data_IF_169125648769
#
_entry.id   IF_169125648769
#
_cell.length_a   1.000
_cell.length_b   1.000
_cell.length_c   1.000
_cell.angle_alpha   90.00
_cell.angle_beta   90.00
_cell.angle_gamma   90.00
#
_symmetry.space_group_name_H-M   'P 1'
#
loop_
_entity.id
_entity.type
_entity.pdbx_description
1 polymer ?
#
# COMPACT_ATOMS: atom_id res chain seq x y z
N UNK A 1 -13.22 -5.05 -10.04
CA UNK A 1 -13.09 -6.22 -9.50
C UNK A 1 -14.85 -7.17 -9.96
N UNK A 2 -15.78 -6.07 -10.44
CA UNK A 2 -17.25 -6.27 -10.87
C UNK A 2 -17.17 -8.00 -11.94
N UNK A 3 -15.92 -8.25 -12.70
CA UNK A 3 -16.08 -9.10 -13.45
C UNK A 3 -16.09 -10.76 -12.89
N UNK A 4 -15.09 -10.69 -11.58
CA UNK A 4 -15.19 -11.89 -10.78
C UNK A 4 -16.31 -12.01 -9.66
N UNK A 5 -17.30 -10.88 -9.82
CA UNK A 5 -19.09 -10.81 -8.99
C UNK A 5 -19.95 -11.44 -9.95
N UNK A 6 -19.79 -11.20 -11.06
CA UNK A 6 -20.40 -11.62 -12.41
C UNK A 6 -20.69 -13.02 -12.58
N UNK A 7 -20.12 -13.75 -11.84
CA UNK A 7 -19.85 -15.44 -12.14
C UNK A 7 -19.32 -16.10 -13.29
N UNK A 8 -18.37 -15.45 -14.28
CA UNK A 8 -17.36 -15.34 -15.09
C UNK A 8 -16.91 -16.18 -15.14
N UNK A 9 -16.77 -17.54 -15.83
CA UNK A 9 -15.69 -18.65 -15.22
C UNK A 9 -14.51 -18.32 -15.35
N UNK A 10 -13.81 -18.52 -14.22
CA UNK A 10 -12.54 -18.29 -14.18
C UNK A 10 -11.37 -18.67 -14.52
N UNK A 11 -11.90 -19.86 -15.74
CA UNK A 11 -10.74 -20.10 -16.81
C UNK A 11 -10.47 -19.07 -17.90
N UNK A 12 -11.59 -18.22 -18.31
CA UNK A 12 -11.75 -17.10 -19.26
C UNK A 12 -11.23 -16.07 -18.83
N UNK A 13 -11.20 -15.63 -17.61
CA UNK A 13 -10.65 -14.64 -16.64
C UNK A 13 -9.19 -14.84 -16.65
N UNK A 14 -8.41 -16.09 -16.41
CA UNK A 14 -7.42 -16.15 -16.40
C UNK A 14 -6.59 -16.33 -18.09
N UNK A 15 -7.54 -16.51 -18.80
CA UNK A 15 -7.05 -16.56 -20.16
C UNK A 15 -6.62 -14.65 -20.60
N UNK A 16 -7.64 -14.07 -20.47
CA UNK A 16 -7.59 -12.60 -20.54
C UNK A 16 -6.38 -11.95 -20.04
N UNK A 17 -6.20 -12.35 -19.01
CA UNK A 17 -5.36 -11.25 -17.88
C UNK A 17 -4.28 -12.05 -17.89
N UNK A 18 -3.83 -13.38 -19.09
CA UNK A 18 -2.65 -13.86 -19.03
C UNK A 18 -2.18 -14.33 -17.33
N UNK A 19 -3.10 -15.21 -16.63
CA UNK A 19 -2.64 -15.41 -15.11
C UNK A 19 -3.38 -16.68 -15.06
N UNK A 20 -2.80 -17.56 -14.61
CA UNK A 20 -2.79 -18.60 -13.94
C UNK A 20 -3.92 -18.83 -13.33
N UNK A 21 -4.63 -20.37 -13.39
CA UNK A 21 -6.21 -20.26 -12.32
C UNK A 21 -5.58 -20.79 -10.85
N UNK A 22 -4.45 -20.78 -10.58
CA UNK A 22 -4.15 -21.13 -9.33
C UNK A 22 -4.07 -19.60 -8.60
N UNK A 23 -3.14 -18.86 -9.49
CA UNK A 23 -2.85 -17.53 -9.27
C UNK A 23 -4.12 -16.40 -9.25
N UNK A 24 -5.37 -16.56 -10.01
CA UNK A 24 -6.71 -16.33 -9.88
C UNK A 24 -7.35 -16.30 -8.58
N UNK A 25 -7.49 -17.43 -7.99
CA UNK A 25 -8.28 -18.00 -6.87
C UNK A 25 -7.28 -17.95 -5.65
N UNK A 26 -6.42 -17.81 -5.37
CA UNK A 26 -5.03 -16.34 -4.34
C UNK A 26 -5.65 -15.13 -4.58
N UNK A 27 -5.05 -14.99 -5.34
CA UNK A 27 -5.99 -13.31 -5.47
C UNK A 27 -7.57 -12.95 -4.96
N UNK A 28 -8.32 -14.08 -5.26
CA UNK A 28 -9.84 -13.98 -5.07
C UNK A 28 -10.15 -14.77 -3.41
N UNK A 29 -8.54 -14.84 -2.73
CA UNK A 29 -8.90 -15.21 -1.34
C UNK A 29 -8.36 -13.53 -0.75
N UNK A 30 -7.32 -12.73 -1.73
CA UNK A 30 -7.15 -11.54 -0.65
C UNK A 30 -7.72 -10.43 -1.17
N UNK A 31 -8.79 -10.30 -2.03
CA UNK A 31 -9.41 -9.06 -2.64
C UNK A 31 -10.12 -8.63 -1.23
N UNK A 32 -10.82 -9.06 -0.14
CA UNK A 32 -11.03 -8.05 0.80
C UNK A 32 -10.18 -7.24 1.53
N UNK A 33 -9.23 -8.01 1.75
CA UNK A 33 -7.93 -7.23 2.18
C UNK A 33 -7.39 -6.34 0.95
N UNK A 34 -6.90 -6.14 0.21
CA UNK A 34 -6.71 -5.73 -1.31
C UNK A 34 -7.90 -4.29 -0.80
N UNK A 35 -9.34 -4.69 -1.12
CA UNK A 35 -10.54 -3.14 -1.15
C UNK A 35 -10.08 -2.95 0.29
N UNK A 36 -9.89 -3.18 1.78
CA UNK A 36 -9.37 -2.48 2.71
C UNK A 36 -8.68 -1.85 2.82
N UNK A 37 -7.27 -2.21 1.78
CA UNK A 37 -5.90 -1.71 2.05
C UNK A 37 -5.94 -0.97 1.10
N UNK A 38 -6.50 -0.29 -0.43
CA UNK A 38 -6.72 0.13 -1.57
C UNK A 38 -6.66 2.25 -0.92
N UNK A 39 -7.74 2.22 -0.13
CA UNK A 39 -8.27 3.22 0.64
C UNK A 39 -6.70 4.43 1.14
N UNK A 40 -5.89 3.35 1.85
CA UNK A 40 -4.95 3.88 2.87
C UNK A 40 -3.43 4.04 2.23
N UNK A 41 -3.70 4.11 0.61
CA UNK A 41 -2.33 4.07 -0.45
C UNK A 41 -2.86 5.70 -0.88
N UNK A 42 -1.63 6.46 -0.51
CA UNK A 42 -1.64 7.68 -0.92
C UNK A 42 -1.81 7.26 -2.76
N UNK A 43 -2.66 8.46 -3.50
CA UNK A 43 -2.91 8.14 -4.54
C UNK A 43 -1.84 8.73 -5.77
N UNK A 44 -1.11 9.02 -5.13
CA UNK A 44 0.84 9.61 -5.92
C UNK A 44 1.08 8.09 -6.36
N UNK A 45 2.03 8.62 -7.32
CA UNK A 45 2.36 7.17 -8.21
C UNK A 45 3.33 6.26 -7.53
N UNK A 46 3.83 5.73 -6.35
CA UNK A 46 4.34 5.17 -5.70
C UNK A 46 3.28 4.02 -5.46
N UNK A 47 1.68 4.21 -5.13
CA UNK A 47 1.16 3.01 -5.03
C UNK A 47 0.70 2.00 -6.58
N UNK A 48 0.70 2.94 -7.47
CA UNK A 48 0.85 2.17 -8.96
C UNK A 48 1.80 1.22 -8.94
N UNK A 49 3.16 1.09 -8.70
CA UNK A 49 4.15 0.50 -8.79
C UNK A 49 3.89 -0.71 -7.25
N UNK A 50 3.38 -0.51 -6.54
CA UNK A 50 3.54 -1.48 -5.36
C UNK A 50 2.49 -2.94 -5.75
N UNK A 51 3.40 -3.92 -5.32
CA UNK A 51 3.14 -5.38 -5.53
C UNK A 51 2.66 -6.33 -4.13
N UNK A 52 3.12 -5.29 -3.23
CA UNK A 52 2.57 -6.22 -2.05
C UNK A 52 1.97 -5.21 -1.05
N UNK A 53 1.23 -5.96 -0.07
CA UNK A 53 0.63 -5.21 0.93
C UNK A 53 1.35 -5.11 2.39
N UNK A 54 2.26 -4.93 2.31
CA UNK A 54 3.28 -5.29 3.52
C UNK A 54 2.98 -3.54 4.15
N UNK A 55 2.59 -4.23 5.52
CA UNK A 55 2.59 -3.05 6.70
C UNK A 55 3.78 -2.37 7.22
N UNK A 56 3.68 -1.28 7.64
CA UNK A 56 4.97 -1.07 8.65
C UNK A 56 5.24 -1.59 9.91
N UNK A 57 6.06 -1.75 10.21
CA UNK A 57 6.25 -2.70 11.53
C UNK A 57 6.26 -1.74 12.86
N UNK A 58 5.76 -0.63 13.04
CA UNK A 58 5.49 0.15 13.59
C UNK A 58 4.98 1.26 13.40
N UNK A 59 3.58 0.95 13.06
CA UNK A 59 2.67 2.52 12.42
C UNK A 59 2.39 3.38 13.56
N UNK A 60 2.55 3.54 14.46
CA UNK A 60 2.22 4.73 15.49
C UNK A 60 3.50 5.46 14.97
N UNK A 61 4.70 5.08 15.30
CA UNK A 61 5.81 5.71 15.08
C UNK A 61 6.29 6.22 14.06
N UNK A 62 5.66 5.34 12.81
CA UNK A 62 6.15 5.97 11.38
C UNK A 62 4.99 6.81 11.13
N UNK A 63 3.92 7.11 11.94
CA UNK A 63 2.83 8.02 11.78
C UNK A 63 2.96 9.40 12.23
N UNK A 64 3.32 8.92 13.83
CA UNK A 64 4.16 10.36 14.35
C UNK A 64 5.49 11.30 13.45
N UNK A 65 6.02 10.03 13.13
CA UNK A 65 7.19 10.81 12.58
C UNK A 65 6.96 11.38 11.08
N UNK A 66 5.86 11.03 10.82
CA UNK A 66 5.73 11.66 9.27
C UNK A 66 4.61 12.93 9.39
N UNK A 67 3.91 12.90 10.39
CA UNK A 67 3.05 14.01 10.60
C UNK A 67 3.97 15.39 10.77
N UNK A 68 5.02 14.86 11.72
CA UNK A 68 6.14 15.83 12.74
C UNK A 68 7.23 16.25 11.48
N UNK A 69 7.66 15.29 10.23
CA UNK A 69 7.95 15.40 9.10
C UNK A 69 7.41 16.60 8.42
N UNK A 70 5.49 16.32 7.90
CA UNK A 70 5.07 17.50 7.43
C UNK A 70 4.93 18.69 8.03
N UNK A 71 4.73 19.06 9.09
CA UNK A 71 5.08 20.14 10.26
C UNK A 71 5.96 20.87 9.96
N UNK A 72 7.17 20.07 9.82
CA UNK A 72 8.49 21.51 9.58
C UNK A 72 9.00 21.17 8.13
N UNK A 73 8.15 20.67 7.43
CA UNK A 73 8.01 20.49 5.57
C UNK A 73 7.09 22.02 5.58
N UNK A 74 6.37 22.09 6.34
CA UNK A 74 5.17 23.49 6.09
C UNK A 74 5.90 24.50 6.37
N UNK A 75 7.00 24.61 7.57
CA UNK A 75 7.68 25.52 8.21
C UNK A 75 9.06 26.36 6.95
N UNK A 76 9.25 25.27 5.88
CA UNK A 76 9.97 25.91 4.87
C UNK A 76 11.46 25.15 4.88
N UNK A 77 12.07 24.35 6.28
CA UNK A 77 13.02 23.80 6.49
C UNK A 77 13.50 22.76 5.73
N UNK A 78 14.00 22.59 5.22
CA UNK A 78 14.66 21.58 4.60
C UNK A 78 14.95 20.37 5.35
N UNK A 79 14.78 18.95 5.46
CA UNK A 79 14.96 17.90 6.15
C UNK A 79 16.10 16.98 5.55
N UNK A 80 17.21 17.12 6.18
CA UNK A 80 17.93 15.88 5.40
C UNK A 80 17.55 14.35 6.25
N UNK A 81 17.89 13.50 5.06
CA UNK A 81 17.44 11.74 6.00
C UNK A 81 18.03 11.64 6.56
N UNK A 82 19.60 11.67 7.56
CA UNK A 82 19.73 11.72 8.45
C UNK A 82 19.60 12.79 9.80
N UNK A 83 18.82 13.89 9.73
CA UNK A 83 17.91 14.43 10.63
C UNK A 83 16.57 13.67 10.85
N UNK A 84 15.92 12.98 10.07
CA UNK A 84 14.85 11.98 9.95
C UNK A 84 15.11 11.01 10.32
N UNK A 85 15.87 10.47 10.59
CA UNK A 85 16.53 9.19 11.33
C UNK A 85 16.82 8.99 12.65
N UNK A 86 17.22 10.29 13.07
CA UNK A 86 17.67 11.26 14.40
C UNK A 86 16.23 11.10 14.86
N UNK A 87 15.56 11.50 14.61
CA UNK A 87 13.81 11.83 14.84
C UNK A 87 13.06 10.52 15.39
N UNK A 88 13.54 9.49 14.13
CA UNK A 88 12.68 8.38 13.96
C UNK A 88 13.21 7.24 15.28
N UNK A 89 14.27 7.84 16.22
CA UNK A 89 15.27 7.47 17.10
C UNK A 89 14.41 8.25 18.45
N UNK A 90 14.08 9.34 18.45
CA UNK A 90 13.56 9.62 19.38
C UNK A 90 12.14 9.61 19.87
N UNK A 91 11.25 9.37 18.65
CA UNK A 91 9.65 9.00 18.51
C UNK A 91 9.90 7.46 18.79
N UNK A 92 10.29 7.35 20.51
CA UNK A 92 10.14 5.70 20.62
C UNK A 92 8.87 5.16 21.60
#
# INVERSE_FOLDING_TARGET
MDSLEKGETGRKLADKYGIITSTKNDIKKITDSMLLYTPKLDSEDGSKNRKMMKGLKNELSEEALYCWFLQKRSTGQPISGPLLCEQSITVK
#
